data_IF_101420056653
#
_entry.id   IF_101420056653
#
_cell.length_a   1.000
_cell.length_b   1.000
_cell.length_c   1.000
_cell.angle_alpha   90.00
_cell.angle_beta   90.00
_cell.angle_gamma   90.00
#
_symmetry.space_group_name_H-M   'P 1'
#
loop_
_entity.id
_entity.type
_entity.pdbx_description
1 polymer ?
#
# COMPACT_ATOMS: atom_id res chain seq x y z
N UNK A 1 25.04 2.20 -32.73
CA UNK A 1 23.93 2.31 -33.23
C UNK A 1 23.78 0.55 -34.70
N UNK A 2 24.34 -0.68 -34.13
CA UNK A 2 23.95 -1.70 -34.83
C UNK A 2 22.47 -1.68 -36.00
N UNK A 3 23.19 -1.09 -37.07
CA UNK A 3 22.13 -1.95 -38.30
C UNK A 3 21.79 -3.25 -38.36
N UNK A 4 20.73 -3.40 -37.67
CA UNK A 4 20.34 -4.62 -38.34
C UNK A 4 19.64 -4.93 -39.70
N UNK A 5 20.51 -6.15 -40.67
CA UNK A 5 20.31 -6.54 -41.87
C UNK A 5 20.33 -8.15 -41.01
N UNK A 6 19.07 -8.61 -41.68
CA UNK A 6 18.27 -9.65 -41.99
C UNK A 6 18.28 -10.39 -40.83
N UNK A 7 17.19 -10.24 -40.05
CA UNK A 7 16.41 -10.98 -38.79
C UNK A 7 15.95 -12.21 -38.77
N UNK A 8 16.07 -12.90 -39.55
CA UNK A 8 15.17 -14.19 -39.83
C UNK A 8 15.57 -14.96 -38.52
N UNK A 9 14.49 -15.42 -37.77
CA UNK A 9 14.96 -16.95 -37.14
C UNK A 9 14.50 -18.05 -37.42
N UNK A 10 15.33 -19.01 -37.99
CA UNK A 10 14.85 -20.56 -38.81
C UNK A 10 14.59 -21.28 -37.81
N UNK A 11 12.76 -21.57 -37.75
CA UNK A 11 12.07 -22.12 -36.71
C UNK A 11 12.19 -24.39 -36.63
N UNK A 12 13.16 -24.30 -37.42
CA UNK A 12 13.19 -25.45 -37.85
C UNK A 12 13.24 -25.71 -39.07
N UNK A 13 12.75 -27.36 -39.68
CA UNK A 13 13.09 -27.92 -41.01
C UNK A 13 12.15 -29.44 -40.72
N UNK A 14 11.11 -29.56 -41.70
CA UNK A 14 10.33 -30.88 -41.49
C UNK A 14 10.21 -31.24 -43.12
N UNK A 15 10.11 -32.52 -43.59
CA UNK A 15 10.14 -33.41 -44.76
C UNK A 15 8.77 -33.42 -44.91
N UNK A 16 7.76 -33.08 -44.53
CA UNK A 16 6.77 -33.37 -44.61
C UNK A 16 5.90 -31.81 -44.87
N UNK A 17 7.10 -30.78 -44.87
CA UNK A 17 6.43 -29.41 -45.67
C UNK A 17 6.27 -29.52 -47.03
N UNK A 18 7.28 -30.02 -47.81
CA UNK A 18 7.12 -30.67 -49.28
C UNK A 18 6.16 -31.34 -49.60
N UNK A 19 5.84 -32.20 -48.81
CA UNK A 19 4.85 -33.35 -48.75
C UNK A 19 3.18 -32.77 -48.73
N UNK A 20 3.00 -31.25 -48.41
CA UNK A 20 1.99 -30.92 -47.76
C UNK A 20 1.25 -31.72 -46.84
N UNK A 21 1.87 -32.12 -45.80
CA UNK A 21 1.74 -33.28 -44.07
C UNK A 21 1.34 -32.74 -43.29
N UNK A 22 1.02 -32.54 -42.16
CA UNK A 22 1.28 -31.95 -41.04
C UNK A 22 2.59 -32.28 -40.43
N UNK A 23 3.04 -30.89 -39.84
CA UNK A 23 5.00 -31.30 -39.10
C UNK A 23 4.73 -30.21 -37.89
N UNK A 24 5.71 -30.36 -36.92
CA UNK A 24 5.59 -29.57 -35.72
C UNK A 24 6.49 -28.03 -36.36
N UNK A 25 6.36 -26.89 -35.62
CA UNK A 25 7.02 -25.78 -35.83
C UNK A 25 7.61 -25.44 -34.12
N UNK A 26 8.70 -25.60 -34.10
CA UNK A 26 9.15 -25.22 -32.96
C UNK A 26 8.92 -23.67 -32.23
N UNK A 27 8.18 -23.45 -32.15
CA UNK A 27 7.53 -22.20 -31.47
C UNK A 27 7.36 -21.91 -30.38
N UNK A 28 7.33 -23.21 -29.56
CA UNK A 28 7.26 -23.60 -28.12
C UNK A 28 8.70 -23.10 -26.89
N UNK A 29 7.64 -22.36 -25.92
CA UNK A 29 8.78 -22.22 -24.53
C UNK A 29 9.77 -20.82 -24.93
N UNK A 30 8.96 -20.24 -26.07
CA UNK A 30 9.75 -18.46 -26.37
C UNK A 30 9.39 -17.67 -25.04
N UNK A 31 11.01 -17.29 -24.27
CA UNK A 31 11.34 -16.29 -23.38
C UNK A 31 11.61 -15.02 -23.95
N UNK A 32 10.59 -14.22 -23.30
CA UNK A 32 10.37 -12.85 -23.15
C UNK A 32 11.13 -12.37 -22.05
N UNK A 33 12.01 -11.34 -22.45
CA UNK A 33 12.64 -10.47 -21.54
C UNK A 33 12.10 -8.85 -21.85
N UNK A 34 11.39 -8.28 -20.53
CA UNK A 34 10.97 -6.92 -20.71
C UNK A 34 11.91 -6.30 -19.36
N UNK A 35 12.58 -4.97 -19.99
CA UNK A 35 13.52 -4.22 -19.15
C UNK A 35 12.79 -2.81 -19.32
N UNK A 36 12.32 -2.33 -17.71
CA UNK A 36 12.23 -0.54 -17.55
C UNK A 36 13.18 0.09 -17.57
N UNK A 37 13.01 1.35 -18.59
CA UNK A 37 14.14 1.80 -18.69
C UNK A 37 14.16 2.98 -18.19
N UNK A 38 12.99 3.97 -17.64
CA UNK A 38 11.92 4.58 -17.22
C UNK A 38 11.27 4.56 -16.00
N UNK A 39 10.97 4.97 -15.26
CA UNK A 39 10.34 4.35 -13.90
C UNK A 39 8.94 4.91 -14.21
N UNK A 40 7.87 4.29 -14.02
CA UNK A 40 6.80 4.82 -13.97
C UNK A 40 5.88 4.44 -12.72
N UNK A 41 4.82 5.15 -12.36
CA UNK A 41 3.87 5.35 -11.52
C UNK A 41 2.49 3.84 -12.01
N UNK A 42 2.16 3.19 -10.80
CA UNK A 42 1.15 2.77 -10.73
C UNK A 42 0.73 1.37 -12.35
N UNK A 43 0.94 1.57 -13.68
CA UNK A 43 0.77 0.62 -14.43
C UNK A 43 1.28 1.46 -15.66
N UNK A 44 1.61 0.28 -16.35
CA UNK A 44 1.69 0.75 -18.25
C UNK A 44 0.88 -0.58 -18.93
N UNK A 45 0.36 -0.38 -19.28
CA UNK A 45 -0.29 -1.60 -20.61
C UNK A 45 0.83 -1.40 -21.95
N UNK A 46 0.93 -2.38 -22.59
CA UNK A 46 1.73 -2.64 -23.53
C UNK A 46 0.79 -3.00 -24.58
N UNK A 47 0.72 -2.35 -25.17
CA UNK A 47 -0.42 -2.61 -26.13
C UNK A 47 -0.09 -3.79 -27.22
N UNK A 48 -0.54 -4.45 -28.00
CA UNK A 48 -0.70 -5.63 -28.86
C UNK A 48 0.00 -5.44 -29.74
N UNK A 49 1.02 -5.98 -29.90
CA UNK A 49 2.26 -5.42 -30.85
C UNK A 49 2.64 -7.29 -31.05
N UNK A 50 3.20 -7.06 -32.95
CA UNK A 50 3.55 -8.84 -33.50
C UNK A 50 4.86 -8.21 -33.25
N UNK A 51 5.37 -9.82 -32.43
CA UNK A 51 6.67 -10.00 -32.72
C UNK A 51 7.42 -11.01 -33.78
N UNK A 52 6.73 -11.97 -34.01
CA UNK A 52 6.91 -12.32 -35.14
C UNK A 52 5.95 -12.65 -36.07
N UNK A 53 6.46 -12.63 -37.67
CA UNK A 53 5.33 -13.58 -38.55
C UNK A 53 6.04 -14.54 -39.18
N UNK A 54 5.45 -15.61 -39.02
CA UNK A 54 5.80 -16.76 -39.21
C UNK A 54 5.52 -17.07 -41.14
N UNK A 55 6.46 -17.68 -41.05
CA UNK A 55 6.48 -18.26 -42.99
C UNK A 55 6.34 -19.66 -42.92
N UNK A 56 6.09 -20.53 -43.80
CA UNK A 56 6.63 -21.47 -44.29
C UNK A 56 7.17 -21.61 -45.49
N UNK A 57 8.39 -22.01 -45.87
CA UNK A 57 8.61 -22.34 -47.47
C UNK A 57 9.36 -23.33 -47.51
N UNK A 58 9.22 -24.40 -48.97
CA UNK A 58 10.12 -25.58 -49.61
C UNK A 58 11.69 -25.55 -49.91
N UNK A 59 11.85 -24.15 -49.96
CA UNK A 59 12.92 -23.90 -50.38
C UNK A 59 13.39 -22.70 -49.59
N UNK A 60 14.87 -22.55 -49.27
CA UNK A 60 15.75 -21.25 -48.68
C UNK A 60 15.59 -20.06 -49.52
N UNK A 61 15.34 -20.50 -51.08
CA UNK A 61 15.44 -19.37 -51.86
C UNK A 61 13.46 -18.62 -52.09
N UNK A 62 12.61 -19.26 -51.18
CA UNK A 62 10.95 -18.88 -51.27
C UNK A 62 10.84 -17.34 -50.85
N UNK A 63 9.86 -17.22 -51.67
CA UNK A 63 9.39 -15.54 -51.29
C UNK A 63 8.45 -15.77 -49.86
N UNK A 64 9.24 -15.15 -48.67
CA UNK A 64 7.93 -14.96 -47.37
C UNK A 64 6.83 -14.03 -47.87
N UNK A 65 6.02 -14.51 -48.85
CA UNK A 65 4.74 -13.54 -49.14
C UNK A 65 3.91 -13.72 -48.33
N UNK A 66 2.80 -15.11 -47.76
CA UNK A 66 2.13 -15.46 -47.04
C UNK A 66 2.32 -15.91 -45.67
N UNK A 67 2.12 -15.23 -45.14
CA UNK A 67 1.85 -15.63 -43.70
C UNK A 67 1.19 -16.73 -43.17
N UNK A 68 1.71 -17.50 -42.48
CA UNK A 68 0.93 -18.54 -41.67
C UNK A 68 0.17 -18.40 -40.67
N UNK A 69 0.79 -17.64 -39.92
CA UNK A 69 0.32 -16.85 -38.61
C UNK A 69 1.39 -15.93 -38.16
N UNK A 70 0.59 -15.15 -37.15
CA UNK A 70 1.60 -13.96 -36.39
C UNK A 70 2.10 -14.55 -34.80
N UNK A 71 2.85 -14.17 -34.10
CA UNK A 71 3.27 -14.55 -32.79
C UNK A 71 3.24 -12.79 -31.96
N UNK A 72 1.95 -12.17 -31.14
CA UNK A 72 2.38 -11.24 -31.23
C UNK A 72 2.12 -11.69 -29.42
N UNK A 73 2.52 -9.85 -28.73
CA UNK A 73 2.17 -9.99 -27.60
C UNK A 73 2.03 -8.58 -27.22
N UNK A 74 1.28 -8.86 -25.53
CA UNK A 74 0.55 -7.23 -24.86
C UNK A 74 0.28 -7.76 -23.37
N UNK A 75 0.23 -7.05 -22.84
CA UNK A 75 0.28 -7.00 -21.38
C UNK A 75 0.18 -5.88 -20.59
N UNK A 76 0.08 -6.31 -19.24
CA UNK A 76 0.22 -5.07 -18.15
C UNK A 76 1.72 -4.88 -17.02
N UNK A 77 2.44 -4.04 -17.01
CA UNK A 77 3.35 -4.11 -15.83
C UNK A 77 3.02 -2.78 -14.83
N UNK A 78 2.40 -3.61 -13.77
CA UNK A 78 2.39 -3.05 -12.41
C UNK A 78 3.29 -3.27 -11.57
N UNK A 79 3.76 -1.75 -10.77
CA UNK A 79 4.99 -1.57 -9.96
C UNK A 79 3.73 -1.58 -8.11
N UNK A 80 4.21 -2.33 -7.44
CA UNK A 80 3.77 -1.77 -6.02
C UNK A 80 3.73 -0.40 -5.13
N UNK A 81 2.74 0.51 -4.90
CA UNK A 81 2.68 0.90 -4.42
C UNK A 81 3.19 0.73 -2.81
N UNK A 82 3.82 1.94 -2.18
CA UNK A 82 4.65 1.83 -1.08
C UNK A 82 4.58 2.91 -0.35
N UNK A 83 4.30 3.02 0.73
CA UNK A 83 4.66 4.35 1.81
C UNK A 83 5.35 4.08 2.92
N UNK A 84 6.16 4.31 3.40
CA UNK A 84 6.95 4.59 4.87
C UNK A 84 6.44 5.13 5.90
N UNK A 85 6.17 4.30 6.90
CA UNK A 85 6.05 5.75 8.06
C UNK A 85 7.29 5.69 8.75
N UNK A 86 7.53 7.24 9.52
CA UNK A 86 8.53 7.42 10.06
C UNK A 86 9.93 6.51 9.90
N UNK A 87 10.40 6.27 8.52
CA UNK A 87 11.32 5.66 7.91
C UNK A 87 11.47 4.52 8.91
N UNK A 88 10.18 3.79 9.02
CA UNK A 88 10.16 2.25 9.93
C UNK A 88 10.44 2.25 11.01
N UNK A 89 10.96 3.60 11.37
CA UNK A 89 11.15 3.81 12.85
C UNK A 89 9.89 4.30 13.92
N UNK A 90 9.92 3.54 15.54
CA UNK A 90 8.96 3.15 16.44
C UNK A 90 8.67 4.74 16.71
N UNK A 91 7.52 4.98 16.67
CA UNK A 91 7.18 6.42 17.10
C UNK A 91 6.44 5.86 18.84
N UNK A 92 7.61 6.01 19.71
CA UNK A 92 7.46 6.24 21.01
C UNK A 92 7.15 7.44 21.80
N UNK A 93 6.20 7.35 22.85
CA UNK A 93 6.01 8.10 23.90
C UNK A 93 6.48 7.57 25.06
N UNK A 94 7.08 8.34 25.60
CA UNK A 94 6.86 8.48 27.25
C UNK A 94 6.59 9.36 28.23
N UNK A 95 5.97 8.97 28.97
CA UNK A 95 5.23 10.34 29.68
C UNK A 95 5.53 10.09 31.26
N UNK A 96 7.16 9.53 31.31
CA UNK A 96 7.70 9.20 32.59
C UNK A 96 6.78 8.63 33.43
N UNK A 97 6.81 8.53 34.77
CA UNK A 97 6.03 8.56 36.21
C UNK A 97 5.14 8.92 36.59
N UNK A 98 3.80 8.40 36.81
CA UNK A 98 2.21 9.18 37.03
C UNK A 98 2.26 8.33 38.24
N UNK A 99 1.53 8.83 39.27
CA UNK A 99 1.08 8.29 40.67
C UNK A 99 -0.43 7.12 40.40
N UNK A 100 -0.39 6.72 40.71
CA UNK A 100 -1.34 5.58 40.31
C UNK A 100 -2.64 6.31 40.89
N UNK A 101 -2.51 6.87 41.96
CA UNK A 101 -3.97 7.14 42.69
C UNK A 101 -4.34 8.28 41.97
N UNK A 102 -3.78 9.07 40.62
CA UNK A 102 -4.03 10.30 40.09
C UNK A 102 -4.96 9.52 38.81
N UNK A 103 -5.09 8.35 38.21
CA UNK A 103 -5.62 7.50 37.58
C UNK A 103 -7.33 6.90 38.00
N UNK A 104 -7.43 6.74 39.67
CA UNK A 104 -8.39 6.81 39.88
C UNK A 104 -9.13 7.86 40.29
N UNK A 105 -8.40 8.78 40.66
CA UNK A 105 -9.14 10.03 40.97
C UNK A 105 -9.41 11.10 39.38
N UNK A 106 -8.47 10.69 38.27
CA UNK A 106 -9.58 10.99 37.04
C UNK A 106 -10.78 10.74 36.98
N UNK A 107 -11.00 9.41 37.22
CA UNK A 107 -12.64 8.69 36.33
C UNK A 107 -12.33 7.97 35.48
N UNK A 108 -12.81 7.00 35.27
CA UNK A 108 -12.90 6.25 33.82
C UNK A 108 -12.79 6.86 32.63
N UNK A 109 -12.13 7.29 31.59
CA UNK A 109 -11.92 7.72 30.22
C UNK A 109 -11.42 8.97 30.67
N UNK A 110 -10.96 9.42 31.51
CA UNK A 110 -10.58 10.43 31.39
C UNK A 110 -8.63 10.98 32.14
N UNK A 111 -7.94 11.76 31.39
CA UNK A 111 -6.31 11.96 31.90
C UNK A 111 -6.37 12.53 33.46
N UNK A 112 -5.27 12.09 33.95
CA UNK A 112 -4.99 12.16 34.99
C UNK A 112 -4.20 13.66 35.13
N UNK A 113 -4.85 14.38 36.43
CA UNK A 113 -4.88 15.54 36.31
C UNK A 113 -3.25 15.84 36.10
N UNK A 114 -2.55 16.82 35.99
CA UNK A 114 -1.16 17.46 35.72
C UNK A 114 -0.47 16.76 34.54
N UNK A 115 -0.67 15.80 33.81
CA UNK A 115 -0.32 15.14 32.77
C UNK A 115 -0.15 15.99 31.72
N UNK A 116 0.91 16.14 30.85
CA UNK A 116 0.34 17.03 29.77
C UNK A 116 0.30 16.61 28.87
N UNK A 117 -0.52 16.16 27.67
CA UNK A 117 -0.12 15.96 25.93
C UNK A 117 1.23 15.70 25.36
N UNK A 118 2.07 14.95 24.88
CA UNK A 118 3.00 14.93 24.35
C UNK A 118 2.81 14.71 22.16
N UNK A 119 3.20 15.80 21.91
CA UNK A 119 3.18 15.97 20.29
C UNK A 119 4.48 15.09 19.87
N UNK A 120 4.53 14.31 18.76
CA UNK A 120 5.12 14.05 17.84
C UNK A 120 4.94 14.15 16.08
N UNK A 121 5.73 14.55 15.16
CA UNK A 121 5.44 14.39 13.94
C UNK A 121 5.94 13.00 12.76
N UNK A 122 4.91 12.63 12.51
CA UNK A 122 5.34 11.40 11.72
C UNK A 122 5.48 11.46 10.46
N UNK A 123 6.80 11.32 9.83
CA UNK A 123 7.44 11.35 8.62
C UNK A 123 7.20 10.24 7.80
N UNK A 124 5.78 10.60 6.84
CA UNK A 124 5.35 9.73 5.53
C UNK A 124 5.74 10.13 4.35
N UNK A 125 6.80 8.85 3.54
CA UNK A 125 7.37 8.57 2.43
C UNK A 125 6.91 7.98 1.69
N UNK A 126 6.04 8.14 0.16
CA UNK A 126 5.87 7.00 -0.47
C UNK A 126 6.32 7.29 -1.84
N UNK A 127 6.35 5.34 -2.41
CA UNK A 127 7.19 5.30 -3.59
C UNK A 127 6.15 5.13 -4.50
N UNK A 128 6.46 4.81 -6.04
CA UNK A 128 5.50 4.53 -7.26
C UNK A 128 3.93 4.91 -6.34
N UNK A 129 3.94 6.57 -5.44
CA UNK A 129 2.37 7.00 -5.66
C UNK A 129 2.46 8.76 -6.27
N UNK A 130 1.39 8.79 -6.94
CA UNK A 130 1.75 10.31 -7.54
C UNK A 130 1.76 11.23 -6.11
N UNK A 131 2.36 12.59 -6.78
CA UNK A 131 2.41 13.23 -5.81
C UNK A 131 1.19 14.33 -5.54
N UNK A 132 0.95 14.88 -4.57
CA UNK A 132 -0.36 15.47 -3.78
C UNK A 132 -1.60 14.36 -3.93
N UNK A 133 -1.14 13.38 -3.72
CA UNK A 133 -2.35 12.24 -3.24
C UNK A 133 -2.98 12.46 -2.22
N UNK A 134 -3.92 12.39 -1.95
CA UNK A 134 -4.95 12.28 -0.63
C UNK A 134 -4.74 11.43 -0.05
N UNK A 135 -4.65 10.84 1.05
CA UNK A 135 -4.38 9.72 1.95
C UNK A 135 -4.78 9.73 3.28
N UNK A 136 -5.05 8.84 3.75
CA UNK A 136 -5.61 8.78 5.21
C UNK A 136 -4.65 8.07 6.52
N UNK A 137 -4.56 8.27 7.59
CA UNK A 137 -4.20 7.27 8.59
C UNK A 137 -4.68 6.61 9.88
N UNK A 138 -4.66 5.70 9.70
CA UNK A 138 -5.63 5.19 11.01
C UNK A 138 -4.66 4.47 11.77
N UNK A 139 -5.06 4.28 13.31
CA UNK A 139 -4.94 3.47 14.34
C UNK A 139 -5.09 2.28 14.67
N UNK A 140 -4.41 1.27 14.47
CA UNK A 140 -4.44 -0.21 15.24
C UNK A 140 -3.71 -0.24 16.37
N UNK A 141 -4.73 -1.55 17.13
CA UNK A 141 -4.16 -1.49 18.29
C UNK A 141 -4.19 -2.85 18.91
N UNK A 142 -4.02 -3.37 19.36
CA UNK A 142 -3.63 -5.13 19.93
C UNK A 142 -4.84 -4.88 21.31
N UNK A 143 -4.76 -4.15 21.91
CA UNK A 143 -5.76 -3.67 22.79
C UNK A 143 -6.65 -2.57 22.78
N UNK A 144 -7.77 -2.25 22.72
CA UNK A 144 -8.68 -1.30 22.47
C UNK A 144 -10.05 -1.22 23.33
N UNK A 145 -9.84 -0.25 23.54
CA UNK A 145 -11.57 0.37 24.87
C UNK A 145 -11.50 1.14 24.59
N UNK A 146 -13.18 1.83 23.48
CA UNK A 146 -13.38 3.15 22.84
C UNK A 146 -12.43 4.11 22.35
N UNK A 147 -11.61 4.97 22.81
CA UNK A 147 -10.91 5.56 22.19
C UNK A 147 -9.10 5.53 22.72
N UNK A 148 -9.19 4.56 23.81
CA UNK A 148 -7.88 4.24 24.55
C UNK A 148 -7.56 2.96 23.93
N UNK A 149 -5.95 2.97 23.44
CA UNK A 149 -5.17 1.79 23.30
C UNK A 149 -4.96 1.50 24.48
N UNK A 150 -5.47 0.22 25.14
CA UNK A 150 -5.44 -0.26 26.51
C UNK A 150 -3.73 -0.89 26.79
N UNK A 151 -2.96 -0.77 27.70
CA UNK A 151 -1.84 -1.04 27.87
C UNK A 151 -2.18 -2.76 28.24
N UNK A 152 -1.02 -3.24 28.77
CA UNK A 152 -0.72 -4.33 29.48
C UNK A 152 -1.49 -4.30 31.32
N UNK A 153 -1.87 -2.99 31.54
CA UNK A 153 -2.59 -2.80 32.77
C UNK A 153 -3.35 -2.48 32.09
N UNK A 154 -5.25 -3.17 32.63
CA UNK A 154 -6.13 -3.28 31.91
C UNK A 154 -7.13 -1.90 32.72
N UNK A 155 -5.90 -0.73 33.53
CA UNK A 155 -6.77 -0.18 34.20
C UNK A 155 -6.47 1.42 33.39
N UNK A 156 -4.81 0.98 32.54
CA UNK A 156 -4.50 2.04 32.28
C UNK A 156 -4.40 2.19 30.36
N UNK A 157 -4.66 3.34 30.15
CA UNK A 157 -4.40 3.27 28.54
C UNK A 157 -4.73 4.66 28.01
N UNK A 158 -4.05 4.62 26.59
CA UNK A 158 -3.30 5.98 26.02
C UNK A 158 -4.52 6.20 24.91
N UNK A 159 -4.69 7.62 24.72
CA UNK A 159 -5.59 8.28 23.45
C UNK A 159 -4.24 8.53 22.44
N UNK A 160 -4.57 8.19 20.99
CA UNK A 160 -3.91 8.73 20.07
C UNK A 160 -4.68 9.37 19.40
N UNK A 161 -4.36 11.01 19.34
CA UNK A 161 -5.23 11.99 18.62
C UNK A 161 -4.41 12.66 17.36
N UNK A 162 -4.92 13.71 16.66
CA UNK A 162 -4.61 14.23 15.84
C UNK A 162 -4.28 15.61 16.04
N UNK A 163 -3.58 16.34 15.30
CA UNK A 163 -2.88 17.86 16.05
C UNK A 163 -3.92 18.47 17.02
N UNK A 164 -4.82 18.64 16.57
CA UNK A 164 -5.76 19.49 16.98
C UNK A 164 -6.69 18.34 18.15
N UNK A 165 -5.96 17.94 18.34
CA UNK A 165 -6.67 16.85 20.15
C UNK A 165 -7.69 16.25 19.61
N UNK A 166 -8.04 15.71 18.15
CA UNK A 166 -9.45 14.61 17.98
C UNK A 166 -8.69 13.45 18.16
N UNK A 167 -9.46 12.76 18.73
CA UNK A 167 -9.06 11.44 18.99
C UNK A 167 -9.17 10.43 18.16
N UNK A 168 -8.07 9.65 17.92
CA UNK A 168 -8.32 8.32 16.51
C UNK A 168 -8.68 7.13 17.26
N UNK A 169 -9.69 6.44 17.14
CA UNK A 169 -10.91 5.22 17.99
C UNK A 169 -9.66 4.23 17.34
N UNK A 170 -9.07 3.73 17.98
CA UNK A 170 -8.54 2.35 17.27
C UNK A 170 -9.04 1.10 16.20
N UNK A 171 -8.74 0.38 15.64
CA UNK A 171 -9.35 -0.26 14.85
C UNK A 171 -10.54 0.37 14.39
N UNK A 172 -10.61 1.71 13.62
CA UNK A 172 -12.08 1.56 13.33
C UNK A 172 -11.68 2.58 12.13
N UNK A 173 -12.06 2.15 11.25
CA UNK A 173 -11.89 2.24 9.78
C UNK A 173 -12.50 3.54 9.28
N UNK A 174 -13.85 4.47 9.74
CA UNK A 174 -13.72 5.75 10.10
C UNK A 174 -13.33 6.79 10.89
N UNK A 175 -12.00 6.49 11.87
CA UNK A 175 -11.72 7.26 12.47
C UNK A 175 -9.95 7.39 11.67
N UNK A 176 -10.12 8.80 11.39
CA UNK A 176 -8.95 8.48 10.23
C UNK A 176 -8.16 10.08 10.28
N UNK A 177 -7.04 10.48 10.28
CA UNK A 177 -6.05 11.46 10.12
C UNK A 177 -6.28 11.94 8.36
N UNK A 178 -6.89 12.13 7.52
CA UNK A 178 -6.59 13.27 6.51
C UNK A 178 -4.90 13.76 6.01
N UNK A 179 -4.54 12.77 4.91
CA UNK A 179 -3.90 14.31 4.54
C UNK A 179 -2.88 14.33 2.95
N UNK A 180 -2.40 14.96 2.83
CA UNK A 180 -2.00 14.85 1.36
C UNK A 180 -0.52 15.00 1.70
N UNK A 181 0.32 13.98 0.30
CA UNK A 181 1.86 13.79 -0.11
C UNK A 181 2.04 15.81 -0.71
N UNK A 182 3.31 15.80 -0.64
CA UNK A 182 4.31 16.85 -1.23
C UNK A 182 4.09 16.37 -2.87
N UNK A 183 5.40 17.68 -3.41
CA UNK A 183 5.66 17.00 -4.50
C UNK A 183 7.12 15.92 -4.67
N UNK A 184 7.41 15.78 -3.26
CA UNK A 184 8.44 14.52 -3.63
C UNK A 184 8.13 13.21 -2.90
N UNK A 185 6.17 13.13 -2.91
CA UNK A 185 5.67 12.26 -2.45
C UNK A 185 5.35 11.93 -1.02
N UNK A 186 5.79 13.30 -0.18
CA UNK A 186 6.23 13.02 1.30
C UNK A 186 5.21 13.66 2.02
N UNK A 187 5.02 13.38 3.23
CA UNK A 187 4.71 14.19 4.18
C UNK A 187 4.40 14.28 5.58
N UNK A 188 4.23 15.14 6.41
CA UNK A 188 4.23 15.09 7.33
C UNK A 188 3.47 15.27 8.68
N UNK A 189 2.66 14.51 9.57
CA UNK A 189 1.25 13.98 9.73
C UNK A 189 1.77 14.60 11.52
N UNK A 190 1.16 15.56 12.32
CA UNK A 190 1.42 15.91 13.52
C UNK A 190 0.00 14.86 14.55
N UNK A 191 0.73 13.89 15.14
CA UNK A 191 -0.26 13.52 16.13
C UNK A 191 0.17 13.89 17.75
N UNK A 192 -1.05 13.41 18.59
CA UNK A 192 -0.98 13.84 20.16
C UNK A 192 -1.03 12.60 20.77
N UNK A 193 -0.93 12.30 22.01
CA UNK A 193 -0.45 11.36 22.86
C UNK A 193 -1.20 11.92 24.12
N UNK A 194 -1.69 10.61 24.94
CA UNK A 194 -1.42 11.45 26.70
C UNK A 194 -2.31 9.69 27.46
N UNK A 195 -1.97 9.63 28.68
CA UNK A 195 -2.44 8.38 29.24
C UNK A 195 -3.47 8.57 29.96
N UNK A 196 -5.23 7.69 29.99
CA UNK A 196 -6.20 7.75 30.46
C UNK A 196 -6.33 6.82 31.51
N UNK A 197 -7.23 7.24 32.21
CA UNK A 197 -7.81 5.71 33.13
C UNK A 197 -9.30 5.03 32.62
N UNK A 198 -8.58 3.63 31.98
CA UNK A 198 -9.79 3.07 31.39
C UNK A 198 -10.79 3.00 32.31
N UNK A 199 -10.89 2.63 33.52
CA UNK A 199 -12.13 1.80 34.41
C UNK A 199 -12.26 2.56 35.61
N UNK A 200 -11.32 3.65 35.65
CA UNK A 200 -11.96 4.68 37.05
C UNK A 200 -11.10 4.00 38.20
N UNK A 201 -10.35 2.70 38.12
CA UNK A 201 -10.03 2.33 39.24
C UNK A 201 -8.49 2.36 39.70
N UNK A 202 -7.94 2.43 40.43
CA UNK A 202 -6.61 2.63 40.59
C UNK A 202 -5.70 1.45 40.00
N UNK A 203 -4.71 1.73 38.97
CA UNK A 203 -3.97 0.70 38.40
C UNK A 203 -3.15 0.27 39.05
N UNK A 204 -2.21 -0.94 39.54
CA UNK A 204 -1.47 -1.50 39.61
C UNK A 204 -0.50 -1.09 39.05
N UNK A 205 0.87 -0.84 40.41
CA UNK A 205 1.74 0.21 40.12
C UNK A 205 3.21 -0.61 39.62
N UNK A 206 3.59 -0.05 38.55
CA UNK A 206 4.60 -0.66 37.85
C UNK A 206 5.34 -0.40 36.54
N UNK A 207 6.14 -0.49 35.37
CA UNK A 207 5.62 -0.08 33.88
C UNK A 207 4.72 -0.73 33.61
N UNK A 208 4.46 -0.25 32.57
CA UNK A 208 2.78 -0.34 31.39
C UNK A 208 3.30 -0.27 29.84
N UNK A 209 2.58 -0.72 29.01
CA UNK A 209 3.23 -0.60 27.95
C UNK A 209 2.21 -0.72 26.92
N UNK A 210 1.52 -0.10 26.03
CA UNK A 210 0.31 -0.05 24.74
C UNK A 210 1.43 -0.46 23.62
N UNK A 211 0.97 -0.91 22.81
CA UNK A 211 1.28 -1.36 21.05
C UNK A 211 -0.33 -0.89 20.42
N UNK A 212 0.40 -0.58 18.96
CA UNK A 212 -0.56 -0.50 17.92
C UNK A 212 0.24 -0.03 16.95
N UNK A 213 -0.61 -0.16 15.45
CA UNK A 213 0.09 0.55 14.40
C UNK A 213 -0.68 1.86 13.61
N UNK A 214 0.32 2.46 13.08
CA UNK A 214 -0.29 3.68 12.30
C UNK A 214 -0.39 2.90 10.74
N UNK A 215 -1.53 3.01 10.78
CA UNK A 215 -1.83 1.89 9.28
C UNK A 215 -2.25 3.84 7.77
N UNK A 216 -1.41 3.68 6.59
CA UNK A 216 -1.78 4.60 5.51
C UNK A 216 -3.06 4.20 5.04
N UNK A 217 -3.73 4.14 4.04
CA UNK A 217 -4.66 3.84 2.85
C UNK A 217 -4.59 5.00 2.16
N UNK A 218 -4.88 4.84 1.20
CA UNK A 218 -5.91 5.22 -0.10
C UNK A 218 -7.22 5.68 0.11
N UNK A 219 -7.35 7.35 -0.04
CA UNK A 219 -8.93 7.59 -0.01
C UNK A 219 -9.04 7.44 -1.57
N UNK A 220 -10.02 6.43 -2.01
CA UNK A 220 -10.14 5.92 -3.26
C UNK A 220 -11.64 6.49 -2.76
N UNK A 221 -12.61 7.14 -4.14
CA UNK A 221 -13.87 7.80 -3.92
C UNK A 221 -15.08 7.09 -3.17
N UNK A 222 -15.73 7.37 -2.18
CA UNK A 222 -16.57 6.52 -1.30
C UNK A 222 -17.91 7.24 -2.48
N UNK A 223 -19.46 6.19 -2.48
CA UNK A 223 -20.43 6.56 -2.62
C UNK A 223 -21.26 6.15 -1.32
N UNK A 224 -21.64 7.70 -1.13
CA UNK A 224 -22.80 8.26 0.31
C UNK A 224 -24.29 7.74 -0.52
N UNK A 225 -24.75 6.64 -0.16
CA UNK A 225 -26.40 6.19 -0.26
C UNK A 225 -26.97 6.61 1.35
N UNK A 226 -27.72 7.59 1.45
CA UNK A 226 -28.42 7.94 2.33
C UNK A 226 -30.11 8.31 2.07
N UNK A 227 -31.29 7.40 2.75
CA UNK A 227 -31.98 8.11 2.72
C UNK A 227 -33.30 8.07 4.33
N UNK A 228 -33.27 9.47 4.30
CA UNK A 228 -34.15 9.91 5.47
C UNK A 228 -35.37 8.71 5.27
N UNK A 229 -35.26 8.12 6.33
CA UNK A 229 -37.06 7.22 6.85
C UNK A 229 -37.55 8.21 7.54
N UNK A 230 -38.82 8.67 7.13
CA UNK A 230 -40.20 9.40 7.67
C UNK A 230 -40.74 8.55 8.31
N UNK A 231 -41.28 8.28 9.75
CA UNK A 231 -42.60 7.55 10.22
C UNK A 231 -44.02 8.32 9.20
N UNK A 232 -44.50 7.99 8.69
CA UNK A 232 -45.79 8.36 8.47
C UNK A 232 -46.61 8.82 9.51
#
# INVERSE_FOLDING_TARGET
>A
QRRIRDLYIRMGVDSNVSQQMPFGVQDSKLVFKLKVIRPFINMVTIPRQTMFTVYVTTSTGDALSTPVYTISYSGKVEVPQNCEVNAGQVVEFDFGDIGASLFSQAGAGNRPQGVTPQTKTIAIKCTNVAAQAYLSMRLEAEKASGQAMVSDNPDLGFVVANSNGTPLTPNNLSSKIPFHLDDNAAARVGIRAWPISVTGNKPAEGPCTARGDLRVAYEVGGIMLGRRVVSG
#
